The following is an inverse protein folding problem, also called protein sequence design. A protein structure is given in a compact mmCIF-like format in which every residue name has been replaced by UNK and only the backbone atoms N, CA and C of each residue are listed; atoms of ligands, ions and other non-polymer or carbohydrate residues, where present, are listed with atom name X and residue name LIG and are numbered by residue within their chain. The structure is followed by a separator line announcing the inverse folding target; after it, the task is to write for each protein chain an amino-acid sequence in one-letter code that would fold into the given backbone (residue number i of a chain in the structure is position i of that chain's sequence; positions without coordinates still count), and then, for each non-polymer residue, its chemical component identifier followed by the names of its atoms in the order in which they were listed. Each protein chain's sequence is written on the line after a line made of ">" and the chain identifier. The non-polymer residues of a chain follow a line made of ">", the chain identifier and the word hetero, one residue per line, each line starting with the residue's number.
data_IF_563086480452
#
_entry.id   IF_563086480452
#
_cell.length_a   1.000
_cell.length_b   1.000
_cell.length_c   1.000
_cell.angle_alpha   90.00
_cell.angle_beta   90.00
_cell.angle_gamma   90.00
#
_symmetry.space_group_name_H-M   'P 1'
#
loop_
_entity.id
_entity.type
_entity.pdbx_description
1 polymer ?
#
# COMPACT_ATOMS: atom_id res chain seq x y z
N UNK A 1 1.77 1.76 14.69
CA UNK A 1 1.14 0.69 14.31
C UNK A 1 0.61 -0.52 15.08
N UNK A 2 -0.68 -1.18 15.15
CA UNK A 2 -0.27 -2.62 16.30
C UNK A 2 0.07 -3.72 15.42
N UNK A 3 0.94 -3.92 15.65
CA UNK A 3 1.51 -5.49 15.50
C UNK A 3 1.13 -7.12 16.09
N UNK A 4 0.80 -7.67 15.91
CA UNK A 4 0.30 -9.11 16.17
C UNK A 4 1.69 -10.11 16.51
N UNK A 5 1.34 -11.04 17.34
CA UNK A 5 2.89 -11.42 17.42
C UNK A 5 3.87 -11.60 16.44
N UNK A 6 2.78 -12.69 15.38
CA UNK A 6 3.38 -12.68 14.25
C UNK A 6 4.44 -11.80 13.61
N UNK A 7 3.32 -10.61 13.20
CA UNK A 7 3.79 -9.67 12.86
C UNK A 7 5.04 -8.52 13.37
N UNK A 8 5.15 -8.45 14.80
CA UNK A 8 6.30 -8.55 15.52
C UNK A 8 7.97 -9.24 15.06
N UNK A 9 7.34 -10.81 14.95
CA UNK A 9 7.94 -11.75 15.16
C UNK A 9 9.36 -11.30 13.65
N UNK A 10 8.08 -11.63 12.90
CA UNK A 10 8.69 -11.56 11.60
C UNK A 10 9.43 -10.15 10.98
N UNK A 11 8.91 -9.24 11.62
CA UNK A 11 9.76 -7.95 11.64
C UNK A 11 10.92 -7.37 11.75
N UNK A 12 11.52 -8.28 13.77
CA UNK A 12 12.51 -8.44 13.77
C UNK A 12 13.63 -9.80 12.94
N UNK A 13 13.02 -10.36 12.28
CA UNK A 13 13.64 -11.51 11.18
C UNK A 13 14.64 -10.63 10.23
N UNK A 14 15.69 -11.54 9.37
CA UNK A 14 16.71 -10.89 8.79
C UNK A 14 15.54 -11.02 7.50
N UNK A 15 16.30 -10.60 6.26
CA UNK A 15 16.03 -9.92 5.43
C UNK A 15 15.35 -11.00 4.53
N UNK A 16 16.36 -11.74 4.51
CA UNK A 16 15.21 -13.26 3.35
C UNK A 16 13.96 -13.62 3.50
N UNK A 17 13.85 -14.28 5.08
CA UNK A 17 12.32 -14.12 5.72
C UNK A 17 11.34 -12.98 5.79
N UNK A 18 12.04 -11.59 5.71
CA UNK A 18 11.03 -10.52 5.62
C UNK A 18 10.58 -10.45 4.63
N UNK A 19 11.96 -10.97 3.29
CA UNK A 19 11.07 -11.04 1.98
C UNK A 19 10.19 -12.03 1.51
N UNK A 20 10.15 -13.43 1.89
CA UNK A 20 9.77 -14.18 1.92
C UNK A 20 7.76 -14.13 2.44
N UNK A 21 7.87 -13.70 3.46
CA UNK A 21 6.21 -13.13 4.31
C UNK A 21 6.04 -11.86 3.22
N UNK A 22 7.10 -10.92 2.72
CA UNK A 22 6.45 -9.93 2.37
C UNK A 22 5.64 -10.17 0.55
N UNK A 23 6.43 -11.05 0.05
CA UNK A 23 5.96 -12.08 -1.25
C UNK A 23 4.38 -12.73 -0.84
N UNK A 24 4.92 -13.59 -0.01
CA UNK A 24 3.14 -14.30 0.51
C UNK A 24 2.10 -13.59 0.58
N UNK A 25 2.37 -12.27 1.21
CA UNK A 25 1.40 -10.95 1.31
C UNK A 25 0.58 -10.04 -0.34
N UNK A 26 1.81 -10.32 -0.68
CA UNK A 26 1.76 -9.40 -2.21
C UNK A 26 1.41 -10.45 -3.34
N UNK A 27 1.44 -11.59 -3.50
CA UNK A 27 0.38 -13.25 -4.09
C UNK A 27 -0.53 -13.63 -3.25
N UNK A 28 -0.78 -13.22 -2.41
CA UNK A 28 -2.27 -13.39 -1.51
C UNK A 28 -2.02 -15.23 -1.04
N UNK A 29 -0.97 -15.50 -0.89
CA UNK A 29 -0.84 -16.51 -0.03
C UNK A 29 -1.01 -16.49 1.59
N UNK A 30 -0.84 -15.13 2.03
CA UNK A 30 -1.05 -14.93 3.60
C UNK A 30 -2.13 -13.75 3.48
N UNK A 31 -2.50 -13.29 4.62
CA UNK A 31 -3.37 -12.42 4.78
C UNK A 31 -2.71 -11.40 5.92
N UNK A 32 -2.99 -10.25 5.38
CA UNK A 32 -2.10 -8.73 6.46
C UNK A 32 -2.54 -8.52 7.39
N UNK A 33 -3.92 -9.42 8.33
CA UNK A 33 -5.07 -8.80 9.42
C UNK A 33 -4.04 -10.04 10.50
N UNK A 34 -3.33 -11.40 9.30
CA UNK A 34 -1.89 -12.45 10.69
C UNK A 34 -1.27 -11.40 11.06
N UNK A 35 -0.38 -9.76 10.71
CA UNK A 35 0.44 -9.42 10.39
C UNK A 35 0.63 -7.75 11.66
N UNK A 36 -0.60 -6.89 11.16
CA UNK A 36 -1.05 -6.11 11.62
C UNK A 36 -2.63 -6.05 12.24
N UNK A 37 -2.78 -5.86 13.18
CA UNK A 37 -3.83 -6.31 14.24
C UNK A 37 -4.82 -4.68 14.01
N UNK A 38 -6.32 -4.60 13.76
CA UNK A 38 -7.26 -3.34 13.19
C UNK A 38 -6.37 -2.68 12.28
N UNK A 39 -5.52 -2.89 11.30
CA UNK A 39 -4.75 -2.48 10.56
C UNK A 39 -5.74 -1.19 9.49
N UNK A 40 -5.29 -0.52 9.51
CA UNK A 40 -5.86 0.80 8.39
C UNK A 40 -4.93 0.84 6.76
N UNK A 41 -5.77 0.98 6.10
CA UNK A 41 -4.74 1.14 4.83
C UNK A 41 -3.32 1.18 4.76
N UNK A 42 -2.97 2.20 5.23
CA UNK A 42 -1.61 2.74 5.66
C UNK A 42 -1.04 1.98 5.99
N UNK A 43 -0.83 1.48 7.38
CA UNK A 43 -0.29 0.34 8.09
C UNK A 43 0.13 -0.60 7.20
N UNK A 44 -0.77 -1.53 6.78
CA UNK A 44 -0.68 -2.26 5.94
C UNK A 44 0.43 -2.71 4.79
N UNK A 45 -0.12 -1.14 4.06
CA UNK A 45 1.10 -0.61 3.08
C UNK A 45 2.25 -0.82 3.31
N UNK A 46 2.13 0.21 4.65
CA UNK A 46 4.01 0.80 5.65
C UNK A 46 4.46 -0.70 5.61
N UNK A 47 3.89 -2.03 6.49
CA UNK A 47 4.28 -3.12 7.11
C UNK A 47 4.95 -4.04 5.47
N UNK A 48 4.08 -3.84 4.92
CA UNK A 48 4.87 -4.69 3.24
C UNK A 48 6.16 -4.34 2.36
N UNK A 49 6.11 -2.62 3.07
CA UNK A 49 7.17 -2.14 2.15
C UNK A 49 8.52 -2.07 3.24
N UNK A 50 7.90 -2.11 4.69
CA UNK A 50 9.51 -2.49 5.71
C UNK A 50 9.82 -3.72 5.22
N UNK A 51 9.11 -5.16 5.03
CA UNK A 51 9.48 -6.21 4.90
C UNK A 51 10.20 -6.62 3.47
N UNK A 52 10.02 -5.81 2.45
CA UNK A 52 10.41 -5.51 1.22
C UNK A 52 12.00 -4.84 1.02
N UNK A 53 12.07 -3.46 2.35
CA UNK A 53 13.23 -3.05 2.07
C UNK A 53 13.47 -2.59 3.46
N UNK A 54 14.28 -4.04 3.35
CA UNK A 54 15.32 -3.94 4.94
C UNK A 54 16.26 -2.80 5.22
N UNK A 55 16.49 -1.59 4.36
CA UNK A 55 17.88 -1.03 4.18
C UNK A 55 17.58 0.60 3.75
N UNK A 56 16.46 0.91 3.29
CA UNK A 56 16.71 1.99 3.29
C UNK A 56 15.76 3.20 3.82
N UNK A 57 14.60 3.45 4.19
CA UNK A 57 13.42 4.09 4.50
C UNK A 57 12.17 4.33 5.18
N UNK A 58 12.54 2.63 5.95
CA UNK A 58 11.42 2.95 7.10
C UNK A 58 11.85 1.47 8.19
N UNK A 59 12.46 2.24 9.43
CA UNK A 59 13.28 1.78 10.36
C UNK A 59 12.12 0.99 11.47
N UNK A 60 12.84 -0.04 11.76
CA UNK A 60 11.91 -0.72 12.57
C UNK A 60 10.77 -0.02 14.02
N UNK A 61 11.52 0.71 14.27
CA UNK A 61 10.74 1.24 15.25
C UNK A 61 9.39 2.39 14.70
N UNK A 62 9.96 2.86 13.52
CA UNK A 62 9.04 3.72 12.54
C UNK A 62 7.31 2.77 12.82
N UNK A 63 7.78 1.96 12.62
CA UNK A 63 6.71 0.63 12.74
C UNK A 63 6.11 0.96 13.94
N UNK A 64 6.54 0.99 15.33
CA UNK A 64 5.65 0.96 16.51
C UNK A 64 5.22 2.57 16.76
N UNK A 65 5.97 3.73 16.25
CA UNK A 65 5.55 4.64 16.49
C UNK A 65 4.67 5.37 15.21
N UNK A 66 4.78 5.28 13.46
CA UNK A 66 3.76 5.68 12.95
C UNK A 66 2.69 4.70 12.92
N UNK A 67 1.61 5.58 13.09
CA UNK A 67 0.02 4.57 12.42
C UNK A 67 -0.87 5.43 12.03
N UNK A 68 -1.62 4.59 10.68
CA UNK A 68 -2.33 5.06 9.88
C UNK A 68 -1.84 6.04 9.56
N UNK A 69 -3.18 7.54 9.36
CA UNK A 69 -3.02 8.44 8.56
C UNK A 69 -1.35 9.11 8.58
N UNK A 70 -0.98 9.11 10.03
CA UNK A 70 0.67 9.24 9.78
C UNK A 70 2.17 8.68 9.08
N UNK A 71 1.27 7.83 8.13
CA UNK A 71 2.38 7.28 7.23
C UNK A 71 2.49 8.36 5.82
N UNK A 72 1.55 9.22 6.02
CA UNK A 72 1.34 9.69 4.58
C UNK A 72 2.84 10.57 4.25
N UNK A 73 3.14 10.91 5.19
CA UNK A 73 4.02 12.00 5.53
C UNK A 73 5.47 11.23 5.10
N UNK A 74 5.56 9.60 5.67
CA UNK A 74 6.38 8.89 5.52
C UNK A 74 6.46 8.97 4.18
N UNK A 75 5.10 8.12 3.37
CA UNK A 75 5.33 7.70 1.99
C UNK A 75 5.64 8.71 0.97
N UNK A 76 5.15 9.88 1.44
CA UNK A 76 5.34 11.30 0.51
C UNK A 76 4.67 10.68 -1.20
N UNK A 77 3.79 10.62 -0.86
CA UNK A 77 2.97 10.49 -1.95
C UNK A 77 2.77 11.67 -3.09
N UNK A 78 2.75 12.67 -2.69
CA UNK A 78 2.78 14.23 -3.32
C UNK A 78 3.91 14.77 -3.90
N UNK A 79 4.81 13.76 -4.21
CA UNK A 79 5.76 14.39 -4.83
C UNK A 79 6.62 12.96 -5.41
N UNK A 80 5.74 11.64 -5.72
CA UNK A 80 5.86 11.08 -6.25
C UNK A 80 5.55 10.89 -7.88
N UNK A 81 5.66 10.27 -8.41
CA UNK A 81 4.63 10.20 -9.76
C UNK A 81 3.68 9.91 -9.67
N UNK A 82 2.90 10.31 -10.96
CA UNK A 82 1.09 10.20 -11.38
C UNK A 82 0.92 8.82 -12.17
N UNK A 83 0.31 8.19 -11.51
CA UNK A 83 -0.09 6.73 -12.72
C UNK A 83 -1.05 7.15 -13.85
N UNK A 84 -0.53 6.83 -14.71
CA UNK A 84 -1.33 7.32 -16.15
C UNK A 84 -2.82 6.58 -16.14
N UNK A 85 -2.73 5.48 -15.33
CA UNK A 85 -3.94 4.52 -15.71
C UNK A 85 -3.68 3.17 -16.38
N UNK A 86 -2.30 3.09 -17.27
CA UNK A 86 -1.93 1.81 -18.27
C UNK A 86 -0.43 1.85 -17.70
N UNK A 87 0.64 2.53 -17.32
CA UNK A 87 1.87 2.01 -16.87
C UNK A 87 1.71 1.03 -16.08
N UNK A 88 2.45 -0.41 -16.30
CA UNK A 88 2.99 -0.85 -15.08
C UNK A 88 3.86 -0.68 -13.88
N UNK A 89 3.10 -0.92 -12.75
CA UNK A 89 3.34 -0.56 -11.88
C UNK A 89 4.41 -1.79 -10.99
N UNK A 90 5.75 -1.19 -10.68
CA UNK A 90 6.90 -1.88 -10.31
C UNK A 90 6.46 -2.70 -8.99
N UNK A 91 6.59 -4.02 -8.78
CA UNK A 91 5.66 -4.98 -7.65
C UNK A 91 6.43 -4.15 -6.27
N UNK A 92 5.56 -4.53 -5.49
CA UNK A 92 5.80 -3.58 -3.71
C UNK A 92 5.41 -2.40 -3.85
N UNK A 93 5.27 -1.67 -4.81
CA UNK A 93 5.56 0.52 -5.07
C UNK A 93 3.98 0.41 -4.23
N UNK A 94 4.10 1.26 -2.87
CA UNK A 94 3.31 2.33 -2.13
C UNK A 94 2.65 3.22 -3.10
N UNK A 95 1.23 2.62 -3.31
CA UNK A 95 0.21 3.56 -4.30
C UNK A 95 -0.91 4.35 -3.18
N UNK A 96 -0.85 5.86 -3.38
CA UNK A 96 -1.79 6.69 -2.72
C UNK A 96 -3.01 7.35 -3.07
N UNK A 97 -4.30 6.95 -2.74
CA UNK A 97 -5.06 7.28 -3.60
C UNK A 97 -5.49 9.16 -3.03
N UNK A 98 -5.39 10.02 -3.58
CA UNK A 98 -5.89 11.48 -3.29
C UNK A 98 -7.06 12.04 -4.33
N UNK A 99 -7.56 12.80 -3.19
CA UNK A 99 -8.91 13.72 -3.39
C UNK A 99 -8.82 15.26 -3.23
N UNK A 100 -8.65 16.10 -3.95
CA UNK A 100 -8.58 17.30 -3.33
C UNK A 100 -7.27 17.63 -2.99
N UNK A 101 -6.42 16.97 -3.36
CA UNK A 101 -4.96 16.86 -2.95
C UNK A 101 -4.72 16.45 -1.35
N UNK A 102 -5.64 15.45 -0.87
CA UNK A 102 -5.44 14.29 0.25
C UNK A 102 -5.71 13.54 -0.36
N UNK A 103 -4.76 12.69 0.07
CA UNK A 103 -4.04 10.73 -0.07
C UNK A 103 -5.59 10.43 1.28
N UNK A 104 -5.90 9.67 0.77
CA UNK A 104 -7.01 8.98 1.72
C UNK A 104 -6.61 7.54 1.96
N UNK A 105 -6.30 6.73 1.30
CA UNK A 105 -6.29 5.38 1.03
C UNK A 105 -4.91 5.36 0.39
N UNK A 106 -4.49 4.25 0.80
CA UNK A 106 -3.19 3.39 0.78
C UNK A 106 -3.01 1.98 0.10
N UNK A 107 -2.31 1.56 -0.76
CA UNK A 107 -2.27 0.48 -1.01
C UNK A 107 -0.84 -0.06 -1.50
N UNK A 108 -0.57 -1.27 -1.52
CA UNK A 108 0.59 -1.70 -2.70
C UNK A 108 0.52 -2.83 -3.66
N UNK A 109 1.14 -2.11 -4.51
CA UNK A 109 1.40 -2.52 -6.02
C UNK A 109 1.66 -4.15 -6.39
N UNK A 110 1.08 -4.76 -6.47
CA UNK A 110 1.61 -6.05 -6.85
C UNK A 110 2.56 -7.19 -8.26
N UNK A 111 2.33 -5.68 -9.04
CA UNK A 111 2.89 -5.94 -9.92
C UNK A 111 2.23 -5.57 -11.47
N UNK A 112 2.29 -5.06 -12.39
CA UNK A 112 1.54 -4.52 -13.13
C UNK A 112 0.21 -3.11 -13.32
N UNK A 113 -1.19 -3.55 -13.00
CA UNK A 113 -1.82 -2.62 -12.87
C UNK A 113 -2.62 -3.22 -11.39
N UNK A 114 -1.68 -4.38 -10.80
CA UNK A 114 -2.44 -4.72 -9.75
C UNK A 114 -2.08 -4.29 -8.26
N UNK A 115 -2.91 -4.07 -7.60
CA UNK A 115 -2.48 -3.70 -5.75
C UNK A 115 -3.44 -4.56 -4.86
N UNK A 116 -3.19 -4.83 -3.52
CA UNK A 116 -3.58 -5.11 -2.64
C UNK A 116 -3.75 -4.07 -1.95
N UNK A 117 -4.95 -3.94 -0.93
CA UNK A 117 -5.37 -3.22 0.06
C UNK A 117 -6.28 -3.87 1.03
N UNK A 118 -6.81 -3.07 2.50
CA UNK A 118 -7.89 -3.25 3.05
C UNK A 118 -8.49 -1.60 3.09
N UNK A 119 -9.75 -1.75 3.86
CA UNK A 119 -10.85 -0.63 3.89
C UNK A 119 -10.92 0.02 2.84
N UNK A 120 -10.66 -0.38 1.61
CA UNK A 120 -10.67 0.89 0.30
C UNK A 120 -11.67 0.95 -0.73
N UNK A 121 -12.71 -0.40 -0.50
CA UNK A 121 -14.45 -0.25 -1.03
C UNK A 121 -13.43 -0.84 -2.61
N UNK A 122 -13.75 0.03 -3.91
CA UNK A 122 -13.48 -0.46 -4.81
C UNK A 122 -12.03 -0.38 -4.90
N UNK A 123 -10.96 0.15 -4.32
CA UNK A 123 -9.52 0.38 -3.86
C UNK A 123 -8.88 -0.80 -3.74
N UNK A 124 -10.25 -2.17 -2.77
CA UNK A 124 -9.27 -3.24 -2.03
C UNK A 124 -10.23 -3.18 -0.39
N UNK A 125 -11.21 -3.72 -0.61
CA UNK A 125 -12.10 -4.16 0.72
C UNK A 125 -11.45 -4.84 1.64
N UNK A 126 -10.72 -6.02 1.10
CA UNK A 126 -10.32 -7.01 2.02
C UNK A 126 -8.90 -7.53 1.28
N UNK A 127 -7.60 -7.92 2.09
CA UNK A 127 -6.11 -8.22 1.61
C UNK A 127 -5.88 -9.22 0.51
N UNK A 128 -6.86 -10.45 0.27
CA UNK A 128 -6.92 -11.74 -0.23
C UNK A 128 -7.35 -11.18 -1.50
N UNK A 129 -8.26 -10.33 -1.74
CA UNK A 129 -8.64 -9.86 -3.08
C UNK A 129 -7.79 -8.81 -4.12
N UNK A 130 -7.29 -8.84 -4.79
CA UNK A 130 -6.33 -7.79 -5.28
C UNK A 130 -7.20 -7.44 -6.24
N UNK A 131 -6.89 -5.74 -6.61
CA UNK A 131 -7.61 -4.85 -7.35
C UNK A 131 -7.19 -4.53 -8.93
N UNK A 132 -7.75 -4.65 -9.74
CA UNK A 132 -6.83 -4.36 -10.97
C UNK A 132 -7.29 -3.03 -11.23
N UNK A 133 -6.35 -1.79 -11.09
CA UNK A 133 -6.95 -0.77 -11.33
C UNK A 133 -7.21 0.18 -12.65
N UNK A 134 -5.98 -1.15 -13.93
CA UNK A 134 -7.13 -0.26 -14.85
C UNK A 134 -8.22 -0.67 -15.79
N UNK A 135 -9.10 -1.95 -14.70
CA UNK A 135 -9.95 -2.00 -14.86
C UNK A 135 -10.92 -1.52 -13.71
N UNK A 136 -10.60 -1.20 -12.70
CA UNK A 136 -11.42 -0.57 -11.44
C UNK A 136 -11.65 0.70 -11.74
N UNK A 137 -10.71 1.75 -12.62
CA UNK A 137 -10.97 3.20 -12.72
C UNK A 137 -11.18 3.06 -13.79
N UNK A 138 -12.12 4.34 -13.87
CA UNK A 138 -11.78 5.14 -15.77
C UNK A 138 -11.79 6.04 -15.08
N UNK A 139 -10.66 6.72 -16.61
CA UNK A 139 -10.26 7.99 -16.44
C UNK A 139 -11.06 8.86 -16.82
N UNK A 140 -11.34 10.04 -16.07
CA UNK A 140 -11.59 11.19 -15.95
C UNK A 140 -11.17 12.44 -16.82
N UNK A 141 -11.81 12.95 -18.01
CA UNK A 141 -11.29 13.54 -19.03
C UNK A 141 -10.55 14.95 -18.64
N UNK A 142 -11.42 15.75 -17.40
CA UNK A 142 -10.35 16.39 -16.55
C UNK A 142 -9.72 16.17 -16.01
N UNK A 143 -8.88 14.79 -16.55
CA UNK A 143 -7.97 14.51 -15.62
C UNK A 143 -7.64 13.52 -14.47
N UNK A 144 -7.09 12.34 -13.85
CA UNK A 144 -7.06 11.44 -13.01
C UNK A 144 -8.47 10.56 -13.12
N UNK A 145 -9.05 9.87 -12.08
CA UNK A 145 -10.19 8.84 -12.37
C UNK A 145 -11.78 8.85 -11.53
N UNK A 146 -12.64 8.52 -11.94
CA UNK A 146 -13.93 9.20 -11.56
C UNK A 146 -13.81 8.00 -10.77
N UNK A 147 -14.16 8.50 -9.66
CA UNK A 147 -14.25 7.08 -8.31
C UNK A 147 -15.19 8.39 -7.36
N UNK A 148 -16.30 7.34 -6.60
CA UNK A 148 -17.12 7.39 -5.89
C UNK A 148 -17.96 9.67 -6.23
N UNK A 149 -18.40 9.55 -7.42
CA UNK A 149 -18.92 10.19 -8.17
C UNK A 149 -17.83 11.78 -8.42
N UNK A 150 -16.45 11.50 -7.50
CA UNK A 150 -15.72 12.54 -7.58
C UNK A 150 -14.20 12.14 -8.15
N UNK A 151 -13.45 13.26 -8.58
CA UNK A 151 -12.00 13.07 -9.57
C UNK A 151 -11.03 12.74 -8.28
N UNK A 152 -10.27 11.36 -8.86
CA UNK A 152 -9.39 11.80 -7.82
C UNK A 152 -7.93 10.91 -8.27
N UNK A 153 -6.55 11.18 -7.60
CA UNK A 153 -5.26 11.09 -8.30
C UNK A 153 -5.01 9.92 -7.75
N UNK A 154 -3.68 9.03 -8.23
CA UNK A 154 -3.15 7.90 -8.19
C UNK A 154 -1.48 8.26 -7.82
N UNK A 155 -1.01 8.08 -7.09
CA UNK A 155 0.51 8.46 -6.65
C UNK A 155 1.39 7.39 -6.23
N UNK A 156 2.69 7.51 -6.74
CA UNK A 156 3.22 6.29 -6.79
C UNK A 156 4.70 6.83 -6.01
N UNK A 157 4.09 6.24 -4.36
CA UNK A 157 5.60 6.76 -3.63
C UNK A 157 6.83 6.40 -4.65
N UNK A 158 8.13 7.07 -4.14
CA UNK A 158 9.36 7.00 -4.61
C UNK A 158 10.19 6.13 -3.27
N UNK A 159 9.39 5.84 -2.58
CA UNK A 159 10.22 4.71 -1.02
C UNK A 159 10.15 3.71 -1.72
#
# INVERSE_FOLDING_TARGET
>A
MQLTQLGGHVAQSGIAERQKHAQALMFGMANIDEYVSRGVCYDAAAYVRYLLRADALIAPDALLDTAGQSWRTRFNFETGDQWDGRASIPAGTAVGFARGGNVFHAAIAVGGTRIRAINGGLLGAGWMNPVDLARALQPDPAGGFTYDRTTIRVHLSRL
#
